data_IF_710950011671
#
_entry.id   IF_710950011671
#
_cell.length_a   1.000
_cell.length_b   1.000
_cell.length_c   1.000
_cell.angle_alpha   90.00
_cell.angle_beta   90.00
_cell.angle_gamma   90.00
#
_symmetry.space_group_name_H-M   'P 1'
#
loop_
_entity.id
_entity.type
_entity.pdbx_description
1 polymer ?
#
# COMPACT_ATOMS: atom_id res chain seq x y z
N UNK A 1 -19.59 17.93 4.05
CA UNK A 1 -18.99 18.88 4.89
C UNK A 1 -17.31 18.77 4.44
N UNK A 2 -16.55 20.21 3.85
CA UNK A 2 -15.30 20.03 3.46
C UNK A 2 -14.21 19.60 5.23
N UNK A 3 -13.96 18.21 5.17
CA UNK A 3 -12.99 18.06 6.04
C UNK A 3 -11.93 18.68 6.19
N UNK A 4 -11.11 19.35 7.29
CA UNK A 4 -10.32 19.91 7.45
C UNK A 4 -8.96 18.88 7.63
N UNK A 5 -8.22 19.41 6.30
CA UNK A 5 -6.97 18.18 6.27
C UNK A 5 -6.06 18.80 7.38
N UNK A 6 -5.95 18.01 8.25
CA UNK A 6 -4.43 18.23 9.54
C UNK A 6 -3.46 17.54 8.74
N UNK A 7 -2.51 18.10 7.33
CA UNK A 7 -1.61 17.87 7.72
C UNK A 7 -0.57 18.18 8.32
N UNK A 8 -0.03 17.51 9.56
CA UNK A 8 1.35 17.31 10.01
C UNK A 8 2.72 17.59 9.22
N UNK A 9 3.10 18.34 8.51
CA UNK A 9 4.36 18.72 7.27
C UNK A 9 4.96 19.54 8.16
N UNK A 10 6.20 19.57 8.94
CA UNK A 10 7.00 20.14 9.02
C UNK A 10 7.72 21.22 7.55
N UNK A 11 7.57 21.82 7.59
CA UNK A 11 7.72 22.76 6.01
C UNK A 11 9.42 23.27 6.63
N UNK A 12 10.60 22.38 6.11
CA UNK A 12 11.71 23.53 6.15
C UNK A 12 11.86 24.26 5.38
N UNK A 13 11.47 25.52 5.84
CA UNK A 13 12.11 27.25 5.08
C UNK A 13 13.45 27.08 4.96
N UNK A 14 14.71 26.86 4.09
CA UNK A 14 16.05 27.06 3.85
C UNK A 14 15.64 27.99 3.33
N UNK A 15 16.00 29.36 4.23
CA UNK A 15 16.71 30.61 3.64
C UNK A 15 18.33 30.86 3.92
N UNK A 16 18.67 30.24 2.17
CA UNK A 16 20.41 30.33 1.93
C UNK A 16 20.59 31.91 1.31
N UNK A 17 21.05 32.63 2.34
CA UNK A 17 22.10 33.61 1.85
C UNK A 17 23.74 33.32 1.23
N UNK A 18 23.82 33.18 -0.04
CA UNK A 18 24.91 33.50 -0.60
C UNK A 18 25.93 34.61 -0.37
N UNK A 19 26.62 34.39 0.65
CA UNK A 19 28.18 35.39 0.77
C UNK A 19 29.33 34.39 0.49
N UNK A 20 29.86 35.24 -1.20
CA UNK A 20 30.91 34.62 -1.04
C UNK A 20 32.32 35.15 -0.28
N UNK A 21 33.13 34.47 0.07
CA UNK A 21 34.40 34.85 0.36
C UNK A 21 35.26 34.17 0.84
N UNK A 22 36.09 33.99 -0.39
CA UNK A 22 37.86 33.10 -0.29
C UNK A 22 38.17 33.56 1.28
N UNK A 23 39.06 32.46 1.79
CA UNK A 23 40.23 31.96 2.47
C UNK A 23 40.84 31.21 1.88
N UNK A 24 42.59 31.45 1.54
CA UNK A 24 43.27 30.05 1.82
C UNK A 24 44.12 29.92 2.68
N UNK A 25 44.29 28.75 3.16
CA UNK A 25 45.65 28.04 3.51
C UNK A 25 46.10 28.54 4.54
N UNK A 26 46.51 28.06 5.82
CA UNK A 26 47.47 27.74 6.68
C UNK A 26 47.00 26.37 7.86
N UNK A 27 47.74 25.32 8.32
CA UNK A 27 49.11 25.81 8.32
C UNK A 27 49.16 25.15 10.34
N UNK A 28 49.63 24.18 10.29
CA UNK A 28 49.65 22.80 11.31
C UNK A 28 50.39 23.82 12.62
N UNK A 29 49.59 23.91 13.50
CA UNK A 29 50.88 23.92 14.86
C UNK A 29 49.65 23.70 16.22
N UNK A 30 50.36 22.18 16.91
CA UNK A 30 49.49 22.15 17.71
C UNK A 30 50.44 23.03 19.44
N UNK A 31 49.30 23.56 20.01
CA UNK A 31 50.02 23.92 21.42
C UNK A 31 48.58 23.33 22.45
N UNK A 32 48.97 23.03 23.65
CA UNK A 32 47.49 22.78 24.63
C UNK A 32 47.24 24.31 25.32
N UNK A 33 46.46 24.79 25.22
CA UNK A 33 45.49 25.37 25.68
C UNK A 33 44.63 24.93 26.68
N UNK A 34 45.15 25.67 27.30
CA UNK A 34 43.83 25.57 28.97
C UNK A 34 42.38 26.21 28.62
N UNK A 35 41.57 25.05 29.58
CA UNK A 35 39.94 24.98 29.13
C UNK A 35 39.38 26.58 30.07
N UNK A 36 39.60 27.31 28.97
CA UNK A 36 39.26 28.96 29.56
C UNK A 36 37.64 28.69 29.51
N UNK A 37 36.61 28.94 29.95
CA UNK A 37 35.43 29.07 29.97
C UNK A 37 34.91 29.57 28.57
N UNK A 38 34.01 28.89 27.99
CA UNK A 38 33.83 28.74 26.93
C UNK A 38 32.68 29.74 26.68
N UNK A 39 33.19 31.30 26.47
CA UNK A 39 32.28 32.15 26.21
C UNK A 39 31.41 31.79 24.62
N UNK A 40 29.66 31.94 25.65
CA UNK A 40 28.73 31.45 24.50
C UNK A 40 28.97 32.17 22.88
N UNK A 41 29.43 31.30 22.33
CA UNK A 41 30.32 31.81 20.94
C UNK A 41 28.75 32.67 20.55
N UNK A 42 28.98 33.57 19.98
CA UNK A 42 27.87 34.31 19.22
C UNK A 42 27.11 33.39 18.11
N UNK A 43 25.85 33.87 18.20
CA UNK A 43 25.50 32.96 17.08
C UNK A 43 26.46 32.90 15.62
N UNK A 44 26.74 32.42 15.07
CA UNK A 44 27.50 31.77 14.04
C UNK A 44 26.73 32.68 12.36
N UNK A 45 25.15 33.03 12.67
CA UNK A 45 24.74 33.98 11.71
C UNK A 45 24.11 35.30 12.21
N UNK A 46 24.00 36.40 11.42
CA UNK A 46 23.72 37.34 11.71
C UNK A 46 22.06 37.83 10.77
N UNK A 47 21.31 38.30 11.67
CA UNK A 47 19.65 38.61 11.44
C UNK A 47 20.04 39.46 9.71
N UNK A 48 19.14 39.16 8.97
CA UNK A 48 18.79 39.04 7.63
C UNK A 48 18.55 40.48 7.66
N UNK A 49 19.12 41.07 6.69
CA UNK A 49 18.31 42.91 6.73
C UNK A 49 17.03 42.98 6.11
N UNK A 50 16.43 42.22 5.67
CA UNK A 50 14.54 42.28 5.75
C UNK A 50 14.11 41.54 6.88
N UNK A 51 14.75 41.55 7.66
CA UNK A 51 13.65 40.62 9.29
C UNK A 51 12.64 41.77 9.58
N UNK A 52 13.11 42.66 9.46
CA UNK A 52 11.50 43.69 9.75
C UNK A 52 10.27 43.51 9.11
N UNK A 53 10.50 43.41 7.80
CA UNK A 53 9.33 42.72 6.41
C UNK A 53 9.04 41.80 6.80
N UNK A 54 10.09 40.21 7.41
CA UNK A 54 9.60 38.94 7.61
C UNK A 54 8.82 39.27 8.37
N UNK A 55 9.05 39.87 9.86
CA UNK A 55 8.60 40.41 11.62
C UNK A 55 7.16 41.09 11.04
N UNK A 56 6.87 41.68 9.91
CA UNK A 56 5.56 42.46 9.49
C UNK A 56 4.71 41.41 9.17
N UNK A 57 5.24 40.57 8.63
CA UNK A 57 4.33 39.29 7.94
C UNK A 57 4.01 37.97 9.04
N UNK A 58 5.35 37.36 9.89
CA UNK A 58 5.12 36.84 10.58
C UNK A 58 6.47 37.30 11.72
N UNK A 59 5.78 37.18 12.83
CA UNK A 59 6.10 37.95 13.94
C UNK A 59 6.65 36.80 14.78
N UNK A 60 8.41 36.81 15.07
CA UNK A 60 8.72 35.62 15.82
C UNK A 60 9.38 36.12 16.99
N UNK A 61 9.06 35.01 18.07
CA UNK A 61 9.60 35.34 19.43
C UNK A 61 10.88 35.27 19.21
N UNK A 62 11.66 35.96 20.41
CA UNK A 62 13.06 35.56 20.90
C UNK A 62 13.44 34.11 20.72
N UNK A 63 12.95 33.15 21.27
CA UNK A 63 13.02 31.88 20.96
C UNK A 63 13.59 31.20 19.37
N UNK A 64 12.54 32.10 18.41
CA UNK A 64 12.47 32.11 16.65
C UNK A 64 14.17 32.79 16.05
N UNK A 65 13.88 33.98 16.98
CA UNK A 65 15.23 34.94 16.54
C UNK A 65 16.54 34.13 17.11
N UNK A 66 16.73 33.47 18.32
CA UNK A 66 17.63 32.66 18.74
C UNK A 66 18.58 31.54 18.04
N UNK A 67 17.15 30.75 17.56
CA UNK A 67 17.24 29.44 16.59
C UNK A 67 17.44 30.30 15.01
N UNK A 68 17.82 31.82 14.45
CA UNK A 68 17.41 31.88 13.15
C UNK A 68 18.98 32.53 13.36
N UNK A 69 19.73 32.63 14.64
CA UNK A 69 20.76 33.34 14.18
C UNK A 69 21.92 32.03 14.74
N UNK A 70 21.59 31.02 15.43
CA UNK A 70 22.08 29.95 15.27
C UNK A 70 22.01 28.97 14.26
N UNK A 71 21.05 28.93 13.39
CA UNK A 71 20.75 27.53 12.96
C UNK A 71 20.98 28.14 11.02
N UNK A 72 20.87 29.61 11.14
CA UNK A 72 20.47 30.14 9.54
C UNK A 72 19.10 30.10 8.99
N UNK A 73 18.11 29.28 9.87
CA UNK A 73 16.99 28.91 9.40
C UNK A 73 15.95 29.05 10.79
N UNK A 74 14.65 29.24 10.33
CA UNK A 74 13.77 28.68 11.61
C UNK A 74 12.54 28.22 11.16
N UNK A 75 11.97 27.52 11.66
CA UNK A 75 10.43 26.63 11.19
C UNK A 75 9.78 27.04 12.41
N UNK A 76 8.50 27.97 11.44
CA UNK A 76 7.39 28.64 12.32
C UNK A 76 6.31 27.73 12.48
N UNK A 77 5.46 27.35 13.96
CA UNK A 77 4.22 27.38 14.31
C UNK A 77 3.26 26.98 12.90
N UNK A 78 2.96 25.97 13.59
CA UNK A 78 1.41 25.72 11.73
C UNK A 78 0.85 26.84 11.62
N UNK A 79 0.41 27.47 10.28
CA UNK A 79 -0.81 27.66 9.59
C UNK A 79 -1.26 27.18 9.16
N UNK A 80 -2.69 27.23 9.13
CA UNK A 80 -3.77 26.38 8.43
C UNK A 80 -3.91 27.39 6.88
N UNK A 81 -3.15 26.61 6.16
CA UNK A 81 -3.84 27.40 5.10
C UNK A 81 -4.40 26.28 4.18
N UNK A 82 -5.29 26.70 3.40
CA UNK A 82 -5.93 25.62 2.45
C UNK A 82 -5.31 24.69 2.04
N UNK A 83 -4.37 25.02 0.75
CA UNK A 83 -3.77 25.52 -0.67
C UNK A 83 -2.33 25.54 -0.26
N UNK A 84 -1.09 24.60 -0.67
CA UNK A 84 -0.14 24.85 -0.71
C UNK A 84 0.30 25.88 -1.72
N UNK A 85 -0.04 26.47 -2.82
CA UNK A 85 -0.32 27.18 -3.98
C UNK A 85 -0.44 29.06 -2.99
N UNK A 86 -1.56 28.89 -2.43
CA UNK A 86 -1.78 30.09 -1.77
C UNK A 86 -1.02 30.12 -0.96
N UNK A 87 -0.21 29.67 0.27
CA UNK A 87 0.91 29.33 0.98
C UNK A 87 1.85 30.29 0.90
N UNK A 88 2.20 30.12 -0.71
CA UNK A 88 2.89 30.74 -1.55
C UNK A 88 2.77 32.12 -1.63
N UNK A 89 1.52 31.93 -2.76
CA UNK A 89 0.85 33.54 -3.25
C UNK A 89 0.77 34.77 -2.11
N UNK A 90 0.23 33.59 -1.06
CA UNK A 90 0.14 35.49 -0.68
C UNK A 90 1.61 36.34 -0.14
N UNK A 91 2.73 35.76 -0.31
CA UNK A 91 4.47 36.49 0.53
C UNK A 91 4.03 37.32 -0.51
N UNK A 92 3.57 36.61 -1.97
CA UNK A 92 4.40 37.61 -3.66
C UNK A 92 4.36 38.75 -3.73
N UNK A 93 3.39 39.32 -2.63
CA UNK A 93 2.80 41.29 -2.72
C UNK A 93 3.81 41.49 -1.83
N UNK A 94 4.66 41.02 -1.04
CA UNK A 94 5.71 41.53 -0.09
C UNK A 94 7.04 41.58 -0.67
N UNK A 95 7.42 42.99 -1.20
CA UNK A 95 8.36 43.24 -2.52
C UNK A 95 9.52 42.74 -1.32
N UNK A 96 9.94 42.90 -0.10
CA UNK A 96 11.07 43.08 0.74
C UNK A 96 11.32 41.58 1.74
N UNK A 97 10.07 40.56 0.83
CA UNK A 97 9.84 38.97 1.46
C UNK A 97 10.38 38.32 0.26
N UNK A 98 11.67 37.33 0.19
CA UNK A 98 11.94 36.25 -0.79
C UNK A 98 11.11 35.33 -0.72
N UNK A 99 10.34 34.55 -2.02
CA UNK A 99 9.43 33.48 -1.66
C UNK A 99 10.43 32.11 -1.97
N UNK A 100 10.73 31.40 -1.04
CA UNK A 100 11.75 30.39 -1.79
C UNK A 100 10.70 29.15 -2.23
N UNK A 101 10.17 28.62 -3.43
CA UNK A 101 9.58 27.75 -4.30
C UNK A 101 10.25 26.34 -4.12
N UNK A 102 9.48 25.19 -3.46
CA UNK A 102 10.34 24.30 -3.03
C UNK A 102 10.07 22.80 -4.06
N UNK A 103 10.37 21.94 -4.28
CA UNK A 103 9.47 20.97 -4.90
C UNK A 103 8.63 19.77 -4.72
N UNK A 104 8.09 20.08 -3.67
CA UNK A 104 7.01 19.71 -3.01
C UNK A 104 5.48 20.01 -3.45
N UNK A 105 5.66 21.37 -4.44
CA UNK A 105 4.75 22.21 -4.82
C UNK A 105 4.22 21.39 -5.85
N UNK A 106 5.13 20.96 -6.58
CA UNK A 106 4.97 19.91 -7.86
C UNK A 106 4.41 18.66 -7.43
N UNK A 107 5.16 18.18 -6.21
CA UNK A 107 5.00 16.80 -5.87
C UNK A 107 3.17 16.51 -5.12
N UNK A 108 2.90 17.98 -4.78
CA UNK A 108 1.05 18.14 -3.97
C UNK A 108 0.71 18.38 -5.22
N UNK A 109 0.73 18.83 -6.28
CA UNK A 109 0.17 18.93 -7.75
C UNK A 109 -0.28 17.84 -8.43
N UNK A 110 0.81 17.06 -8.17
CA UNK A 110 0.92 15.72 -8.84
C UNK A 110 0.16 14.78 -8.20
N UNK A 111 0.06 14.48 -6.79
CA UNK A 111 -0.76 14.05 -5.87
C UNK A 111 -2.29 14.29 -6.11
N UNK A 112 -2.93 15.67 -6.14
CA UNK A 112 -4.00 16.01 -6.17
C UNK A 112 -4.33 15.55 -7.54
N UNK A 113 -4.18 15.61 -8.86
CA UNK A 113 -4.14 15.09 -10.08
C UNK A 113 -4.35 13.62 -10.21
N UNK A 114 -3.43 13.11 -9.19
CA UNK A 114 -3.14 11.21 -9.13
C UNK A 114 -4.39 10.93 -8.47
N UNK A 115 -4.87 11.94 -7.67
CA UNK A 115 -5.93 11.30 -7.03
C UNK A 115 -7.43 11.70 -7.41
N UNK A 116 -7.45 13.01 -8.21
CA UNK A 116 -8.63 13.13 -8.99
C UNK A 116 -8.91 11.91 -9.88
N UNK A 117 -7.60 11.57 -10.89
CA UNK A 117 -7.69 10.65 -11.80
C UNK A 117 -8.30 9.33 -11.15
N UNK A 118 -7.45 8.97 -10.61
CA UNK A 118 -7.84 7.44 -10.00
C UNK A 118 -9.38 7.55 -9.23
N UNK A 119 -9.65 8.53 -8.69
CA UNK A 119 -11.44 8.54 -7.88
C UNK A 119 -12.14 8.07 -9.58
N UNK A 120 -12.25 9.32 -10.46
CA UNK A 120 -12.66 8.98 -11.89
C UNK A 120 -12.62 7.75 -12.59
N UNK A 121 -11.49 7.18 -12.47
CA UNK A 121 -11.47 5.73 -13.05
C UNK A 121 -12.47 4.46 -11.91
N UNK A 122 -11.93 4.90 -10.59
CA UNK A 122 -12.73 3.94 -9.66
C UNK A 122 -14.30 4.10 -10.33
N UNK A 123 -14.60 5.03 -10.09
CA UNK A 123 -16.33 5.48 -10.08
C UNK A 123 -16.36 4.58 -12.01
N UNK A 124 -16.17 5.15 -12.80
CA UNK A 124 -16.19 4.81 -14.16
C UNK A 124 -16.30 3.64 -14.23
N UNK A 125 -15.13 3.36 -13.94
CA UNK A 125 -14.39 2.00 -14.58
C UNK A 125 -14.27 1.08 -13.81
N UNK A 126 -13.48 0.62 -12.39
CA UNK A 126 -13.01 0.10 -12.18
C UNK A 126 -13.48 -0.80 -10.94
N UNK A 127 -14.74 -0.26 -10.60
CA UNK A 127 -15.91 -0.58 -9.60
C UNK A 127 -16.91 -1.39 -10.18
N UNK A 128 -17.23 -1.13 -11.57
CA UNK A 128 -17.94 -1.87 -12.38
C UNK A 128 -17.32 -3.32 -12.73
N UNK A 129 -15.91 -3.09 -12.93
CA UNK A 129 -15.26 -4.47 -13.86
C UNK A 129 -14.57 -5.03 -12.47
N UNK A 130 -14.29 -4.83 -11.40
CA UNK A 130 -14.16 -5.44 -9.95
C UNK A 130 -15.19 -6.57 -9.75
N UNK A 131 -16.68 -5.58 -9.30
CA UNK A 131 -17.50 -6.30 -9.29
C UNK A 131 -17.96 -7.28 -10.75
N UNK A 132 -17.83 -7.46 -11.52
CA UNK A 132 -17.50 -8.65 -12.49
C UNK A 132 -17.41 -9.62 -12.40
N UNK A 133 -16.05 -9.21 -12.26
CA UNK A 133 -14.91 -10.30 -12.04
C UNK A 133 -14.94 -11.63 -10.57
N UNK A 134 -15.48 -10.44 -9.68
CA UNK A 134 -15.81 -11.15 -8.51
C UNK A 134 -17.17 -12.20 -8.33
N UNK A 135 -18.03 -11.78 -9.20
CA UNK A 135 -19.24 -12.40 -9.37
C UNK A 135 -18.90 -13.79 -10.47
N UNK A 136 -18.58 -13.65 -11.81
CA UNK A 136 -17.70 -14.75 -12.46
C UNK A 136 -16.73 -15.41 -11.89
N UNK A 137 -15.53 -15.23 -11.10
CA UNK A 137 -15.11 -16.11 -10.40
C UNK A 137 -15.67 -16.70 -9.29
N UNK A 138 -16.91 -16.07 -8.16
CA UNK A 138 -17.69 -16.43 -7.26
C UNK A 138 -18.50 -17.84 -7.44
N UNK A 139 -19.27 -17.61 -9.46
CA UNK A 139 -19.52 -18.54 -9.56
C UNK A 139 -19.03 -19.92 -10.14
N UNK A 140 -17.73 -19.38 -10.76
CA UNK A 140 -16.62 -20.52 -10.97
C UNK A 140 -16.35 -21.22 -10.02
N UNK A 141 -15.97 -20.52 -9.26
CA UNK A 141 -15.95 -21.50 -7.33
C UNK A 141 -16.38 -22.58 -7.37
N UNK A 142 -17.89 -21.80 -7.44
CA UNK A 142 -19.09 -22.58 -6.45
C UNK A 142 -18.96 -24.05 -7.43
N UNK A 143 -18.59 -24.09 -8.43
CA UNK A 143 -18.92 -25.03 -9.72
C UNK A 143 -17.69 -25.81 -9.43
N UNK A 144 -16.59 -25.49 -9.35
CA UNK A 144 -15.48 -26.21 -8.84
C UNK A 144 -15.72 -27.40 -7.49
N UNK A 145 -16.35 -26.39 -6.53
CA UNK A 145 -16.55 -27.42 -5.69
C UNK A 145 -17.26 -28.17 -5.53
N UNK A 146 -18.35 -28.02 -6.56
CA UNK A 146 -19.13 -28.82 -6.72
C UNK A 146 -18.84 -30.44 -7.69
N UNK A 147 -18.10 -29.64 -8.53
CA UNK A 147 -17.21 -30.79 -9.42
C UNK A 147 -16.13 -31.87 -9.24
N UNK A 148 -15.65 -31.49 -7.42
CA UNK A 148 -14.25 -32.11 -7.38
C UNK A 148 -14.91 -33.16 -6.43
N UNK A 149 -14.70 -34.46 -6.40
CA UNK A 149 -14.84 -35.30 -5.89
C UNK A 149 -14.74 -36.00 -4.69
N UNK A 150 -14.99 -36.49 -3.47
CA UNK A 150 -15.00 -36.32 -2.35
C UNK A 150 -13.95 -36.73 -1.55
N UNK A 151 -13.06 -37.90 -2.78
CA UNK A 151 -12.00 -37.94 -1.89
C UNK A 151 -10.67 -37.51 -2.66
N UNK A 152 -10.92 -36.46 -2.90
CA UNK A 152 -10.05 -35.44 -3.18
C UNK A 152 -9.93 -34.29 -2.30
N UNK A 153 -9.63 -34.82 -1.32
CA UNK A 153 -9.74 -33.94 -0.08
C UNK A 153 -9.07 -32.63 0.11
N UNK A 154 -7.72 -32.79 -0.34
CA UNK A 154 -6.97 -31.63 -0.30
C UNK A 154 -7.61 -30.23 -1.60
N UNK A 155 -8.18 -31.25 -2.64
CA UNK A 155 -8.82 -30.43 -4.12
C UNK A 155 -10.60 -29.39 -3.55
N UNK A 156 -11.01 -30.56 -2.94
CA UNK A 156 -11.93 -30.05 -2.30
C UNK A 156 -11.71 -28.77 -1.25
N UNK A 157 -10.47 -28.78 0.16
CA UNK A 157 -10.26 -28.03 0.80
C UNK A 157 -10.24 -26.25 0.15
N UNK A 158 -9.01 -26.69 -1.09
CA UNK A 158 -8.71 -25.61 -1.85
C UNK A 158 -10.15 -24.91 -2.73
N UNK A 159 -11.00 -25.36 -3.21
CA UNK A 159 -12.10 -24.90 -3.70
C UNK A 159 -12.95 -24.11 -2.29
N UNK A 160 -13.10 -24.70 -1.91
CA UNK A 160 -14.21 -24.00 -0.50
C UNK A 160 -13.23 -22.94 -0.03
N UNK A 161 -12.20 -22.48 -0.18
CA UNK A 161 -10.81 -21.66 0.29
C UNK A 161 -11.76 -20.36 -0.94
N UNK A 162 -11.90 -20.54 -2.04
CA UNK A 162 -12.09 -20.09 -3.51
C UNK A 162 -13.54 -19.40 -3.35
N UNK A 163 -14.28 -20.52 -2.63
CA UNK A 163 -15.64 -20.17 -2.59
C UNK A 163 -16.20 -18.74 -1.18
N UNK A 164 -15.10 -19.18 -0.52
CA UNK A 164 -15.33 -18.00 0.92
C UNK A 164 -14.47 -16.93 0.67
N UNK A 165 -13.19 -17.05 -0.21
CA UNK A 165 -12.35 -15.72 -1.00
C UNK A 165 -13.53 -15.22 -1.77
N UNK A 166 -14.03 -15.20 -2.78
CA UNK A 166 -15.17 -14.79 -3.44
C UNK A 166 -16.80 -14.07 -2.53
N UNK A 167 -16.77 -15.04 -2.07
CA UNK A 167 -17.99 -14.78 -0.98
C UNK A 167 -17.99 -13.58 -0.04
N UNK A 168 -17.00 -13.85 0.39
CA UNK A 168 -16.65 -12.32 1.47
C UNK A 168 -16.50 -11.47 0.11
N UNK A 169 -15.54 -11.03 -0.93
CA UNK A 169 -15.45 -9.94 -1.92
C UNK A 169 -17.08 -9.45 -2.18
N UNK A 170 -17.94 -10.43 -2.54
CA UNK A 170 -19.25 -10.39 -3.37
C UNK A 170 -20.07 -9.54 -1.77
N UNK A 171 -20.42 -9.87 -0.71
CA UNK A 171 -20.58 -9.27 0.49
C UNK A 171 -20.32 -7.87 0.82
N UNK A 172 -19.08 -8.03 0.48
CA UNK A 172 -18.76 -6.49 0.17
C UNK A 172 -18.98 -5.58 -0.59
N UNK A 173 -18.77 -6.09 -2.02
CA UNK A 173 -19.35 -5.10 -3.40
C UNK A 173 -21.27 -5.23 -3.39
N UNK A 174 -22.59 -6.38 -2.51
CA UNK A 174 -23.13 -6.21 -2.42
C UNK A 174 -23.60 -6.79 -1.07
N UNK A 175 -24.39 -5.97 0.13
CA UNK A 175 -24.65 -6.36 1.01
C UNK A 175 -25.66 -7.41 1.20
N UNK A 176 -26.76 -8.02 0.05
CA UNK A 176 -27.70 -8.84 -0.16
C UNK A 176 -27.14 -10.11 -0.52
N UNK A 177 -25.83 -9.86 -0.98
CA UNK A 177 -25.38 -11.37 -1.28
C UNK A 177 -25.63 -12.23 -0.40
N UNK A 178 -26.10 -13.53 -0.48
CA UNK A 178 -25.94 -14.54 0.71
C UNK A 178 -25.04 -15.86 0.09
N UNK A 179 -24.09 -16.77 0.73
CA UNK A 179 -23.06 -17.77 0.21
C UNK A 179 -24.02 -19.01 0.65
N UNK A 180 -23.18 -20.18 0.51
CA UNK A 180 -23.80 -21.07 0.76
C UNK A 180 -23.32 -21.89 2.08
N UNK A 181 -24.05 -22.49 2.94
CA UNK A 181 -23.93 -22.80 4.13
C UNK A 181 -22.88 -23.20 4.53
N UNK A 182 -21.76 -24.18 3.62
CA UNK A 182 -20.91 -25.06 4.09
C UNK A 182 -19.37 -24.02 4.25
N UNK A 183 -19.87 -22.25 3.68
CA UNK A 183 -18.70 -21.51 3.89
C UNK A 183 -19.23 -20.39 5.01
N UNK A 184 -20.02 -20.47 5.23
CA UNK A 184 -21.49 -19.44 6.29
C UNK A 184 -20.54 -18.96 7.78
N UNK A 185 -19.99 -19.71 8.60
CA UNK A 185 -19.21 -19.67 9.70
C UNK A 185 -18.43 -18.35 9.52
N UNK A 186 -17.29 -19.21 8.88
CA UNK A 186 -16.05 -18.17 8.33
C UNK A 186 -16.41 -16.93 7.60
N UNK A 187 -17.58 -16.57 6.71
CA UNK A 187 -17.81 -15.87 6.02
C UNK A 187 -18.53 -15.12 7.18
N UNK A 188 -19.18 -15.13 7.72
CA UNK A 188 -20.03 -14.77 8.75
C UNK A 188 -18.77 -13.72 9.85
N UNK A 189 -17.56 -14.38 10.05
CA UNK A 189 -16.62 -13.61 11.09
C UNK A 189 -15.59 -12.64 9.61
N UNK A 190 -15.69 -13.18 8.71
CA UNK A 190 -14.53 -12.32 8.15
C UNK A 190 -15.09 -11.28 7.49
N UNK A 191 -17.00 -11.29 7.40
CA UNK A 191 -17.18 -9.67 6.62
C UNK A 191 -17.45 -9.31 8.43
N UNK A 192 -17.78 -9.88 9.38
CA UNK A 192 -17.79 -8.78 10.64
C UNK A 192 -16.38 -8.33 10.67
N UNK A 193 -15.20 -8.75 11.42
CA UNK A 193 -14.16 -8.37 11.54
C UNK A 193 -13.90 -7.34 10.00
N UNK A 194 -13.94 -7.15 8.88
CA UNK A 194 -13.61 -6.31 7.89
C UNK A 194 -14.73 -5.15 8.20
N UNK A 195 -15.65 -5.17 8.14
CA UNK A 195 -17.02 -3.98 8.55
C UNK A 195 -16.51 -3.54 9.85
N UNK A 196 -16.05 -4.33 11.06
CA UNK A 196 -15.96 -3.22 12.36
C UNK A 196 -14.37 -2.69 11.83
N UNK A 197 -13.49 -3.33 11.04
CA UNK A 197 -12.37 -2.85 10.67
C UNK A 197 -11.49 -2.29 12.22
N UNK A 198 -11.35 -2.98 13.30
CA UNK A 198 -10.99 -2.35 14.47
C UNK A 198 -9.57 -3.57 15.29
N UNK A 199 -9.71 -4.26 14.53
CA UNK A 199 -8.75 -5.64 15.15
C UNK A 199 -7.57 -5.66 14.35
N UNK A 200 -6.26 -5.95 14.72
CA UNK A 200 -5.01 -5.99 14.08
C UNK A 200 -5.30 -7.48 15.01
N UNK A 201 -4.64 -8.28 13.96
CA UNK A 201 -4.14 -10.07 14.38
C UNK A 201 -2.64 -10.48 13.70
N UNK A 202 -1.95 -10.99 14.29
CA UNK A 202 -0.95 -11.36 13.97
C UNK A 202 -1.01 -12.74 12.70
N UNK A 203 0.07 -12.65 11.86
CA UNK A 203 0.20 -13.55 10.82
C UNK A 203 -0.28 -15.01 12.02
N UNK A 204 -0.96 -15.90 11.19
CA UNK A 204 -1.80 -15.89 9.83
C UNK A 204 -3.13 -14.79 9.51
N UNK A 205 -3.38 -13.99 10.90
CA UNK A 205 -4.74 -13.33 10.71
C UNK A 205 -4.06 -11.98 9.64
N UNK A 206 -5.16 -10.83 9.98
CA UNK A 206 -4.57 -9.90 9.28
C UNK A 206 -5.11 -8.57 10.32
N UNK A 207 -4.52 -7.38 9.26
CA UNK A 207 -4.82 -6.09 10.10
C UNK A 207 -6.34 -5.39 9.44
N UNK A 208 -7.15 -5.59 10.49
CA UNK A 208 -8.58 -6.00 9.68
C UNK A 208 -8.84 -3.60 9.89
N UNK A 209 -7.39 -3.37 10.64
CA UNK A 209 -8.02 -1.30 11.04
C UNK A 209 -7.57 -1.10 9.63
N UNK A 210 -7.04 -2.07 8.61
CA UNK A 210 -6.58 -1.28 7.24
C UNK A 210 -7.50 -1.23 6.27
N UNK A 211 -9.11 -1.99 6.39
CA UNK A 211 -10.21 -1.57 5.77
C UNK A 211 -10.88 -0.08 6.27
N UNK A 212 -10.67 0.24 6.78
CA UNK A 212 -11.28 1.64 7.36
C UNK A 212 -11.34 2.50 6.23
N UNK A 213 -12.50 2.88 5.49
CA UNK A 213 -12.39 3.86 4.22
C UNK A 213 -11.77 4.77 4.21
N UNK A 214 -10.85 5.77 3.42
CA UNK A 214 -10.28 6.61 4.18
C UNK A 214 -10.10 7.86 2.42
N UNK A 215 -9.60 9.08 2.60
CA UNK A 215 -9.59 9.62 1.21
C UNK A 215 -10.61 10.22 0.67
N UNK A 216 -10.66 9.97 -0.60
CA UNK A 216 -11.89 10.10 -1.54
C UNK A 216 -12.61 8.76 -1.51
N UNK A 217 -12.65 7.74 -0.71
CA UNK A 217 -13.63 6.36 -0.28
C UNK A 217 -14.71 6.81 0.48
N UNK A 218 -13.62 7.77 1.73
CA UNK A 218 -14.64 7.97 2.51
C UNK A 218 -15.99 8.84 2.65
N UNK A 219 -17.33 8.55 3.18
CA UNK A 219 -18.29 9.25 2.66
C UNK A 219 -19.55 8.92 1.66
N UNK A 220 -19.20 7.92 0.51
CA UNK A 220 -19.80 7.68 -0.53
C UNK A 220 -19.72 5.82 -0.11
N UNK A 221 -21.11 5.67 0.19
CA UNK A 221 -21.17 4.27 0.36
C UNK A 221 -20.79 3.08 -0.66
N UNK A 222 -20.80 3.47 -1.84
CA UNK A 222 -20.49 2.59 -2.71
C UNK A 222 -18.96 2.59 -3.02
N UNK A 223 -18.31 3.45 -3.27
CA UNK A 223 -16.92 3.11 -2.99
C UNK A 223 -16.18 3.00 -1.52
N UNK A 224 -16.89 3.44 -0.41
CA UNK A 224 -16.89 2.39 0.63
C UNK A 224 -16.31 0.88 0.55
N UNK A 225 -17.65 0.42 0.29
CA UNK A 225 -18.08 -1.15 -0.44
C UNK A 225 -17.14 -1.12 -1.30
N UNK A 226 -16.54 -1.15 -2.53
CA UNK A 226 -15.24 -1.02 -3.22
C UNK A 226 -14.15 -1.22 -2.64
N UNK A 227 -14.02 -0.14 -1.73
CA UNK A 227 -12.59 0.04 -1.40
C UNK A 227 -12.32 -1.21 -0.53
N UNK A 228 -13.33 -1.31 0.52
CA UNK A 228 -13.25 -2.96 1.67
C UNK A 228 -12.86 -4.35 0.46
N UNK A 229 -13.87 -4.25 -0.78
CA UNK A 229 -13.61 -5.22 -1.42
C UNK A 229 -12.24 -5.38 -1.95
N UNK A 230 -11.91 -4.25 -3.11
CA UNK A 230 -10.30 -4.30 -3.40
C UNK A 230 -9.30 -4.46 -2.28
N UNK A 231 -9.42 -3.86 -1.17
CA UNK A 231 -8.54 -4.40 0.07
C UNK A 231 -8.81 -5.51 0.50
N UNK A 232 -9.40 -6.60 0.73
CA UNK A 232 -9.79 -7.78 0.54
C UNK A 232 -9.12 -8.33 -0.23
N UNK A 233 -9.32 -7.87 -1.69
CA UNK A 233 -8.92 -9.13 -2.77
C UNK A 233 -7.17 -8.68 -2.89
N UNK A 234 -7.06 -7.51 -2.63
CA UNK A 234 -5.36 -7.37 -2.48
C UNK A 234 -4.23 -7.79 -1.30
N UNK A 235 -5.28 -8.02 -0.45
CA UNK A 235 -3.63 -7.97 0.75
C UNK A 235 -4.37 -9.51 0.93
N UNK A 236 -5.11 -9.96 1.20
CA UNK A 236 -5.07 -11.62 1.19
C UNK A 236 -4.14 -12.63 0.27
N UNK A 237 -3.27 -12.88 1.32
CA UNK A 237 -1.98 -13.95 0.76
C UNK A 237 -2.65 -15.67 0.31
N UNK A 238 -2.31 -16.02 -0.60
CA UNK A 238 -2.10 -17.38 -1.00
C UNK A 238 -0.65 -18.14 -0.42
N UNK A 239 -0.60 -18.70 0.10
CA UNK A 239 0.89 -18.98 0.86
C UNK A 239 1.44 -20.39 0.22
N UNK A 240 2.84 -20.49 -0.69
CA UNK A 240 2.89 -21.10 -1.27
C UNK A 240 3.56 -22.45 -0.84
N UNK A 241 4.21 -21.84 0.43
CA UNK A 241 4.55 -22.73 2.02
C UNK A 241 4.77 -21.75 3.03
N UNK A 242 4.55 -22.69 4.20
CA UNK A 242 4.31 -22.46 6.00
C UNK A 242 4.93 -23.16 6.97
N UNK A 243 5.75 -22.71 7.32
CA UNK A 243 6.93 -23.85 8.58
C UNK A 243 5.87 -23.78 9.60
N UNK A 244 4.65 -22.81 9.98
CA UNK A 244 4.33 -22.87 11.40
C UNK A 244 2.25 -23.65 10.82
N UNK A 245 2.24 -23.35 9.86
CA UNK A 245 1.03 -23.70 8.91
C UNK A 245 0.77 -24.51 8.01
N UNK A 246 1.81 -25.81 7.53
CA UNK A 246 2.28 -25.99 6.59
C UNK A 246 0.60 -26.63 5.64
N UNK A 247 -0.08 -27.47 6.75
CA UNK A 247 -1.30 -27.83 6.31
C UNK A 247 -2.66 -26.61 5.26
N UNK A 248 -2.70 -25.47 6.02
CA UNK A 248 -3.03 -24.66 5.29
C UNK A 248 -2.50 -23.95 3.55
N UNK A 249 -1.46 -23.96 3.57
CA UNK A 249 -0.21 -23.41 3.36
C UNK A 249 -0.68 -24.73 1.64
N UNK A 250 -0.87 -25.94 2.52
CA UNK A 250 -0.98 -26.89 0.62
C UNK A 250 -2.40 -27.00 0.49
N UNK A 251 -3.14 -26.37 1.53
CA UNK A 251 -4.78 -25.90 0.50
C UNK A 251 -4.59 -24.32 -0.54
N UNK A 252 -3.72 -23.56 0.74
CA UNK A 252 -3.54 -22.31 -0.50
C UNK A 252 -2.72 -22.68 -1.91
N UNK A 253 -1.78 -23.14 -1.33
CA UNK A 253 -1.24 -23.22 -3.01
C UNK A 253 -1.90 -23.89 -3.86
N UNK A 254 -3.04 -25.02 -3.56
CA UNK A 254 -4.12 -25.15 -4.12
C UNK A 254 -4.84 -24.68 -4.60
N UNK A 255 -5.39 -23.64 -4.25
CA UNK A 255 -6.06 -22.64 -4.26
C UNK A 255 -5.81 -21.59 -5.46
N UNK A 256 -4.70 -21.35 -4.84
CA UNK A 256 -4.03 -20.66 -5.72
C UNK A 256 -3.90 -20.88 -7.27
N UNK A 257 -3.52 -22.54 -7.57
CA UNK A 257 -3.43 -23.14 -8.79
C UNK A 257 -5.01 -23.09 -9.45
N UNK A 258 -5.62 -23.49 -8.58
CA UNK A 258 -7.39 -23.33 -9.27
C UNK A 258 -7.86 -22.41 -9.06
N UNK A 259 -7.43 -21.47 -9.02
CA UNK A 259 -7.96 -20.25 -9.33
C UNK A 259 -6.96 -19.23 -10.71
N UNK A 260 -5.41 -19.53 -10.66
CA UNK A 260 -5.08 -19.18 -11.99
C UNK A 260 -5.97 -19.92 -13.35
N UNK A 261 -5.36 -21.25 -12.90
CA UNK A 261 -6.46 -21.85 -13.73
C UNK A 261 -7.94 -21.73 -14.29
N UNK A 262 -9.08 -21.16 -13.45
CA UNK A 262 -10.21 -20.44 -13.46
C UNK A 262 -10.04 -19.46 -14.05
N UNK A 263 -9.16 -18.28 -14.12
CA UNK A 263 -8.95 -17.09 -14.84
C UNK A 263 -8.63 -17.47 -16.48
N UNK A 264 -7.32 -17.91 -16.05
CA UNK A 264 -6.95 -18.48 -17.87
C UNK A 264 -7.89 -19.46 -18.95
N UNK A 265 -8.42 -20.25 -18.03
CA UNK A 265 -9.32 -21.06 -18.82
C UNK A 265 -10.89 -20.27 -19.40
N UNK A 266 -11.14 -19.17 -18.83
CA UNK A 266 -12.12 -18.69 -19.12
C UNK A 266 -11.67 -16.87 -20.35
N UNK A 267 -11.81 -16.63 -21.25
CA UNK A 267 -10.87 -15.74 -22.13
C UNK A 267 -11.74 -14.05 -21.41
N UNK A 268 -12.97 -14.44 -20.94
CA UNK A 268 -13.71 -13.20 -20.91
C UNK A 268 -13.48 -13.07 -19.11
N UNK A 269 -13.06 -13.50 -18.56
CA UNK A 269 -12.09 -13.48 -17.16
C UNK A 269 -10.90 -12.91 -17.12
N UNK A 270 -10.51 -13.89 -17.52
CA UNK A 270 -8.83 -13.78 -18.14
C UNK A 270 -8.71 -12.16 -19.05
N UNK A 271 -9.64 -11.60 -19.80
CA UNK A 271 -9.56 -10.21 -20.31
C UNK A 271 -9.77 -9.08 -19.54
N UNK A 272 -10.83 -9.51 -18.00
CA UNK A 272 -11.21 -8.52 -17.18
C UNK A 272 -10.10 -8.17 -16.03
N UNK A 273 -9.69 -9.36 -15.92
CA UNK A 273 -8.40 -9.66 -14.53
C UNK A 273 -7.63 -8.87 -15.14
N UNK A 274 -7.14 -8.89 -16.77
CA UNK A 274 -6.09 -8.06 -17.20
C UNK A 274 -5.82 -6.56 -17.25
N UNK A 275 -7.27 -6.48 -17.78
CA UNK A 275 -7.61 -5.06 -17.66
C UNK A 275 -7.84 -4.14 -16.73
N UNK A 276 -8.27 -4.77 -15.35
CA UNK A 276 -8.44 -4.19 -13.83
C UNK A 276 -6.40 -4.43 -13.42
N UNK A 277 -5.93 -5.46 -13.49
CA UNK A 277 -4.30 -5.48 -13.35
C UNK A 277 -3.47 -4.32 -13.73
N UNK A 278 -3.35 -4.40 -15.49
CA UNK A 278 -2.90 -3.29 -16.18
C UNK A 278 -3.51 -2.13 -15.73
N UNK A 279 -4.29 -1.74 -15.35
CA UNK A 279 -4.18 -0.37 -14.55
C UNK A 279 -4.03 0.07 -13.68
N UNK A 280 -4.17 -0.83 -12.90
CA UNK A 280 -3.92 -0.64 -11.17
C UNK A 280 -2.00 -1.10 -11.16
N UNK A 281 -1.34 -1.42 -12.36
CA UNK A 281 -0.06 -1.62 -12.55
C UNK A 281 0.66 -0.19 -12.92
N UNK A 282 -0.16 0.36 -14.17
CA UNK A 282 0.01 1.54 -14.62
C UNK A 282 -0.22 2.84 -13.56
N UNK A 283 -0.73 2.56 -12.31
CA UNK A 283 -1.02 3.70 -11.44
C UNK A 283 -0.07 3.66 -10.44
N UNK A 284 0.39 2.39 -9.78
CA UNK A 284 0.32 2.08 -8.36
C UNK A 284 2.14 1.35 -8.72
N UNK A 285 2.48 0.82 -9.79
CA UNK A 285 3.89 0.08 -10.14
C UNK A 285 3.24 -1.66 -10.23
N UNK A 286 3.98 -2.22 -10.47
CA UNK A 286 3.84 -3.47 -11.02
C UNK A 286 3.41 -4.25 -9.36
N UNK A 287 3.00 -5.38 -9.40
CA UNK A 287 2.60 -6.47 -8.00
C UNK A 287 4.32 -6.89 -7.28
N UNK A 288 3.75 -6.96 -6.20
CA UNK A 288 4.99 -7.10 -5.55
C UNK A 288 4.73 -8.43 -4.76
N UNK A 289 4.32 -9.15 -5.61
CA UNK A 289 3.59 -11.12 -5.14
C UNK A 289 3.72 -11.73 -6.40
N UNK A 290 3.31 -13.16 -6.63
CA UNK A 290 2.97 -13.45 -7.46
C UNK A 290 1.43 -13.58 -8.05
N UNK A 291 1.45 -12.71 -9.60
CA UNK A 291 0.06 -12.93 -9.67
C UNK A 291 -0.85 -14.10 -10.41
N UNK A 292 -2.04 -14.38 -10.40
CA UNK A 292 -2.39 -15.64 -10.91
C UNK A 292 -1.73 -15.84 -12.10
N UNK A 293 -1.71 -15.11 -13.35
CA UNK A 293 -1.06 -15.71 -14.79
C UNK A 293 0.84 -16.27 -14.10
N UNK A 294 1.44 -15.65 -13.32
CA UNK A 294 2.18 -16.38 -12.92
C UNK A 294 2.30 -17.86 -12.18
N UNK A 295 1.25 -17.77 -11.43
CA UNK A 295 0.69 -19.27 -10.77
C UNK A 295 0.85 -20.35 -12.03
N UNK A 296 -0.30 -19.58 -13.11
CA UNK A 296 -0.38 -20.23 -14.22
C UNK A 296 0.55 -20.67 -14.90
N UNK A 297 1.53 -20.35 -15.12
CA UNK A 297 3.08 -20.20 -16.08
C UNK A 297 3.88 -20.82 -14.97
N UNK A 298 3.27 -21.30 -13.74
CA UNK A 298 4.58 -22.37 -13.18
C UNK A 298 3.66 -23.49 -13.32
N UNK A 299 2.15 -23.45 -13.45
CA UNK A 299 1.42 -25.01 -13.31
C UNK A 299 1.98 -25.58 -14.70
N UNK A 300 2.36 -25.25 -15.78
CA UNK A 300 2.66 -25.00 -16.90
C UNK A 300 3.71 -25.83 -17.38
N UNK A 301 5.13 -24.80 -16.09
CA UNK A 301 6.31 -25.59 -16.45
C UNK A 301 6.42 -26.85 -16.27
N UNK A 302 5.89 -27.16 -14.53
CA UNK A 302 6.37 -28.45 -14.02
C UNK A 302 5.42 -29.00 -14.50
N UNK A 303 4.21 -29.24 -15.05
CA UNK A 303 3.07 -30.15 -15.24
C UNK A 303 2.80 -30.36 -16.85
N UNK A 304 3.10 -29.01 -17.70
CA UNK A 304 2.91 -28.59 -19.07
C UNK A 304 1.76 -28.56 -19.00
N UNK A 305 0.46 -28.71 -20.23
CA UNK A 305 -0.71 -28.15 -20.57
C UNK A 305 -1.46 -29.17 -20.03
N UNK A 306 -1.15 -30.32 -19.57
CA UNK A 306 -2.17 -31.23 -19.25
C UNK A 306 -2.22 -31.30 -17.59
N UNK A 307 -2.28 -29.86 -17.13
CA UNK A 307 -2.44 -30.15 -15.29
C UNK A 307 -3.74 -30.36 -15.26
N UNK A 308 -3.71 -31.46 -14.18
CA UNK A 308 -5.13 -31.32 -13.37
C UNK A 308 -5.33 -31.47 -11.92
N UNK A 309 -6.07 -30.69 -11.43
CA UNK A 309 -6.29 -30.43 -9.57
C UNK A 309 -5.64 -31.77 -9.06
N UNK A 310 -6.16 -32.86 -9.27
CA UNK A 310 -6.07 -33.93 -8.54
C UNK A 310 -4.57 -34.09 -9.02
N UNK A 311 -3.31 -33.90 -9.69
CA UNK A 311 -2.16 -33.84 -9.58
C UNK A 311 -1.79 -33.27 -8.05
N UNK A 312 -2.38 -32.55 -7.64
CA UNK A 312 -1.69 -31.70 -6.15
C UNK A 312 -2.41 -32.28 -4.93
N UNK A 313 -2.85 -33.54 -5.16
CA UNK A 313 -3.49 -34.44 -3.96
C UNK A 313 -2.17 -34.83 -3.57
N UNK A 314 -0.96 -35.30 -4.58
CA UNK A 314 0.22 -36.04 -4.33
C UNK A 314 1.50 -35.04 -3.36
N UNK A 315 1.50 -34.97 -2.59
CA UNK A 315 2.74 -34.21 -2.03
C UNK A 315 3.81 -34.01 -2.75
N UNK A 316 4.78 -34.74 -3.56
CA UNK A 316 5.53 -34.56 -4.34
C UNK A 316 5.64 -33.63 -5.42
N UNK A 317 4.37 -33.63 -6.16
CA UNK A 317 3.93 -32.59 -7.22
C UNK A 317 3.73 -31.13 -6.65
N UNK A 318 3.27 -31.34 -5.45
CA UNK A 318 3.16 -29.89 -4.48
C UNK A 318 4.55 -29.23 -4.09
N UNK A 319 5.71 -30.64 -4.00
CA UNK A 319 7.10 -29.79 -3.51
C UNK A 319 7.60 -29.52 -5.23
N UNK A 320 7.50 -29.93 -6.11
CA UNK A 320 8.04 -29.89 -7.27
C UNK A 320 7.45 -28.36 -7.36
N UNK A 321 6.48 -27.78 -7.57
CA UNK A 321 5.23 -26.74 -7.93
C UNK A 321 5.80 -25.57 -6.95
N UNK A 322 6.27 -25.94 -5.46
CA UNK A 322 7.04 -25.07 -4.63
C UNK A 322 8.40 -24.87 -5.00
N UNK A 323 9.11 -25.92 -5.38
CA UNK A 323 10.80 -25.41 -5.74
C UNK A 323 10.53 -24.52 -7.14
N UNK A 324 9.72 -24.90 -8.52
CA UNK A 324 9.71 -23.87 -9.45
C UNK A 324 8.88 -22.42 -9.08
N UNK A 325 8.05 -22.07 -8.25
CA UNK A 325 7.66 -20.83 -7.50
C UNK A 325 9.10 -20.65 -6.35
N UNK A 326 9.77 -21.17 -6.17
CA UNK A 326 10.99 -20.17 -5.90
C UNK A 326 12.11 -19.62 -6.91
N UNK A 327 11.81 -20.10 -8.07
CA UNK A 327 13.07 -19.59 -9.07
C UNK A 327 13.30 -17.85 -9.15
N UNK A 328 14.30 -17.12 -9.60
CA UNK A 328 14.09 -15.83 -9.93
C UNK A 328 13.45 -15.02 -10.35
N UNK A 329 12.67 -16.21 -11.35
CA UNK A 329 11.55 -15.38 -12.84
C UNK A 329 10.34 -14.76 -11.83
N UNK A 330 10.02 -15.73 -10.42
CA UNK A 330 8.80 -15.34 -9.86
C UNK A 330 9.27 -13.97 -8.77
N UNK A 331 8.14 -13.22 -8.51
CA UNK A 331 8.48 -11.95 -7.44
C UNK A 331 8.81 -12.41 -6.52
N UNK A 332 9.69 -11.75 -5.15
CA UNK A 332 9.35 -12.14 -4.03
C UNK A 332 9.35 -10.64 -3.58
N UNK A 333 8.43 -10.92 -2.22
CA UNK A 333 7.59 -9.49 -1.44
C UNK A 333 8.86 -8.67 -0.74
N UNK A 334 8.34 -7.72 -0.62
CA UNK A 334 9.11 -6.48 -0.12
C UNK A 334 7.85 -5.89 1.05
N UNK A 335 6.79 -5.93 0.89
CA UNK A 335 5.95 -6.07 1.13
C UNK A 335 4.88 -6.95 2.59
N UNK A 336 5.29 -6.78 3.78
CA UNK A 336 4.51 -7.78 4.62
C UNK A 336 3.17 -7.26 4.74
N UNK A 337 2.13 -7.39 4.31
CA UNK A 337 0.89 -7.28 4.75
C UNK A 337 0.36 -7.06 5.52
N UNK A 338 0.65 -7.85 6.95
CA UNK A 338 0.20 -8.90 7.77
C UNK A 338 1.40 -8.16 9.00
N UNK A 339 0.89 -7.99 10.21
CA UNK A 339 1.69 -7.80 11.64
C UNK A 339 2.09 -9.02 11.93
N UNK A 340 3.26 -9.33 12.43
CA UNK A 340 4.23 -10.49 12.44
C UNK A 340 4.93 -10.52 14.10
N UNK A 341 4.66 -11.63 14.56
CA UNK A 341 5.23 -11.70 15.87
C UNK A 341 6.81 -11.53 16.08
N UNK A 342 7.62 -12.30 14.63
CA UNK A 342 8.98 -11.91 15.06
C UNK A 342 9.53 -11.82 13.12
N UNK A 343 10.33 -11.43 13.11
CA UNK A 343 11.11 -10.96 12.05
C UNK A 343 11.13 -12.70 10.80
N UNK A 344 10.68 -12.37 9.74
CA UNK A 344 10.61 -13.98 8.76
C UNK A 344 9.69 -14.96 9.12
N UNK A 345 8.64 -14.69 9.91
CA UNK A 345 6.95 -15.89 10.47
C UNK A 345 6.62 -15.91 9.10
N UNK A 346 6.11 -14.55 8.00
CA UNK A 346 5.52 -15.01 6.75
C UNK A 346 6.76 -15.41 5.91
N UNK A 347 6.58 -16.41 4.55
CA UNK A 347 7.21 -16.67 3.69
C UNK A 347 7.35 -15.44 2.61
N UNK A 348 8.53 -15.26 1.58
CA UNK A 348 8.78 -13.95 1.10
C UNK A 348 8.33 -14.04 0.16
N UNK A 349 7.17 -15.18 -0.28
CA UNK A 349 6.76 -15.77 -1.67
C UNK A 349 5.33 -16.40 -1.57
N UNK A 350 4.51 -15.60 -2.13
CA UNK A 350 3.03 -16.11 -1.90
C UNK A 350 2.15 -15.55 -3.42
N UNK A 351 1.04 -15.99 -3.79
CA UNK A 351 0.53 -15.65 -4.26
C UNK A 351 -0.78 -14.66 -3.91
N UNK A 352 -1.11 -13.65 -4.82
CA UNK A 352 -1.84 -12.60 -4.17
C UNK A 352 -2.93 -12.39 -6.01
N UNK A 353 -4.21 -11.83 -5.56
CA UNK A 353 -5.07 -12.02 -6.96
C UNK A 353 -5.16 -10.76 -7.45
#
# INVERSE_FOLDING_TARGET
MKGKLRLMWSLITVLGVCSYASVLNAGHDSRHATLTSAQPLAPPFDLPANLQAVEAVYPLSEGARLRLRTSGFVVLPDYEIDYLSRAYMRLFPEEQVSVFVTSDVALHLFHNVFDDLLTELEKTHLRADVRRLVQDLYVVSVSHYQRIPENQTLGRAAARHNVLFFAVASRLLDESFVPPDYVQPDFSEYVQKVLDHDTAEFYPGDDFTQYEPRGHYAGDEELERYFRALKWLSRRIFRIEDYFYPADADVELTAAALLAQSIDGNASVAALWSKVYDVTRQLAGPADSIPPPLMQQALVNVFGTAFSLDMLEEAANRAMLRAELWRDIYPISEIIPVPTEFPGQIPLKYVQF
#
